data_IF_423415260710
#
_entry.id   IF_423415260710
#
_cell.length_a   1.000
_cell.length_b   1.000
_cell.length_c   1.000
_cell.angle_alpha   90.00
_cell.angle_beta   90.00
_cell.angle_gamma   90.00
#
_symmetry.space_group_name_H-M   'P 1'
#
loop_
_entity.id
_entity.type
_entity.pdbx_description
1 polymer ?
#
# COMPACT_ATOMS: atom_id res chain seq x y z
N UNK A 1 -9.80 -10.10 44.42
CA UNK A 1 -9.63 -10.45 43.16
C UNK A 1 -9.74 -9.09 41.56
N UNK A 2 -8.91 -8.80 41.15
CA UNK A 2 -9.11 -7.75 40.24
C UNK A 2 -10.46 -8.57 39.08
N UNK A 3 -11.41 -7.65 39.06
CA UNK A 3 -12.52 -8.00 38.14
C UNK A 3 -12.00 -6.98 36.28
N UNK A 4 -12.39 -8.37 35.80
CA UNK A 4 -11.81 -7.53 34.22
C UNK A 4 -13.46 -7.51 33.53
N UNK A 5 -13.75 -6.21 32.83
CA UNK A 5 -14.81 -6.22 32.20
C UNK A 5 -14.84 -7.37 30.79
N UNK A 6 -15.86 -7.11 30.17
CA UNK A 6 -16.28 -7.51 29.02
C UNK A 6 -15.11 -6.95 27.94
N UNK A 7 -14.63 -5.42 27.80
CA UNK A 7 -13.76 -4.95 27.27
C UNK A 7 -12.56 -5.60 27.71
N UNK A 8 -11.66 -7.22 28.25
CA UNK A 8 -10.31 -7.32 28.66
C UNK A 8 -9.64 -6.33 29.35
N UNK A 9 -10.28 -5.29 30.30
CA UNK A 9 -9.74 -4.50 31.20
C UNK A 9 -10.14 -4.48 32.24
N UNK A 10 -9.76 -3.75 33.45
CA UNK A 10 -9.74 -4.03 34.96
C UNK A 10 -10.94 -2.71 34.31
N UNK A 11 -11.78 -3.08 35.65
CA UNK A 11 -13.11 -2.51 35.88
C UNK A 11 -12.95 -0.96 35.87
N UNK A 12 -12.34 -0.63 36.52
CA UNK A 12 -11.61 0.80 37.26
C UNK A 12 -10.82 1.45 36.29
N UNK A 13 -10.35 0.88 35.59
CA UNK A 13 -9.52 1.58 34.01
C UNK A 13 -10.37 1.52 32.75
N UNK A 14 -11.82 1.08 32.47
CA UNK A 14 -12.14 0.68 31.39
C UNK A 14 -13.08 2.10 31.00
N UNK A 15 -12.53 3.04 30.00
CA UNK A 15 -12.95 4.12 29.86
C UNK A 15 -14.84 4.57 29.16
N UNK A 16 -15.02 3.06 29.07
CA UNK A 16 -16.42 2.80 28.63
C UNK A 16 -17.65 2.24 30.00
N UNK A 17 -16.99 1.30 30.99
CA UNK A 17 -17.93 1.12 32.12
C UNK A 17 -17.23 1.58 33.52
N UNK A 18 -16.72 2.46 33.47
CA UNK A 18 -16.38 3.25 34.28
C UNK A 18 -17.20 4.34 34.49
N UNK A 19 -17.63 4.66 35.66
CA UNK A 19 -18.71 5.41 36.04
C UNK A 19 -17.87 7.22 36.07
N UNK A 20 -18.46 7.72 35.59
CA UNK A 20 -18.34 9.31 34.89
C UNK A 20 -18.12 9.51 36.72
N UNK A 21 -16.68 10.45 37.14
CA UNK A 21 -16.27 10.67 37.87
C UNK A 21 -17.00 12.48 38.33
N UNK A 22 -17.56 12.75 39.30
CA UNK A 22 -18.76 13.61 39.53
C UNK A 22 -17.58 14.89 39.19
N UNK A 23 -18.21 15.70 38.41
CA UNK A 23 -17.34 17.19 38.13
C UNK A 23 -16.72 17.90 39.28
N UNK A 24 -15.45 18.04 39.48
CA UNK A 24 -14.74 18.55 40.61
C UNK A 24 -15.61 20.02 41.26
N UNK A 25 -15.85 20.01 42.20
CA UNK A 25 -15.82 21.28 42.81
C UNK A 25 -15.26 22.57 42.69
N UNK A 26 -16.13 23.45 42.18
CA UNK A 26 -14.93 24.97 41.64
C UNK A 26 -14.51 25.47 43.06
N UNK A 27 -13.17 24.88 43.48
CA UNK A 27 -12.13 25.55 43.86
C UNK A 27 -11.50 27.12 43.66
N UNK A 28 -12.31 27.99 44.24
CA UNK A 28 -11.79 29.78 44.21
C UNK A 28 -10.45 29.78 44.04
N UNK A 29 -9.50 30.28 43.23
CA UNK A 29 -8.16 30.67 43.41
C UNK A 29 -7.70 31.76 43.49
N UNK A 30 -6.55 31.91 44.24
CA UNK A 30 -6.21 33.43 44.93
C UNK A 30 -5.58 33.93 44.01
N UNK A 31 -5.93 35.31 43.53
CA UNK A 31 -5.19 36.26 42.65
C UNK A 31 -3.67 36.61 43.12
N UNK A 32 -2.43 36.00 42.27
CA UNK A 32 -1.27 36.87 42.62
C UNK A 32 -1.07 37.33 40.38
N UNK A 33 -0.39 38.44 41.33
CA UNK A 33 0.15 39.44 40.48
C UNK A 33 1.64 39.00 40.23
N UNK A 34 1.71 38.56 38.77
CA UNK A 34 3.29 38.69 38.08
C UNK A 34 3.65 38.33 37.14
N UNK A 35 4.02 38.86 35.81
CA UNK A 35 5.52 39.30 35.06
C UNK A 35 5.27 38.21 33.76
N UNK A 36 5.63 39.10 32.68
CA UNK A 36 5.60 39.02 31.32
C UNK A 36 6.58 37.92 31.45
N UNK A 37 6.38 36.98 30.67
CA UNK A 37 6.94 36.06 29.32
C UNK A 37 6.33 35.21 28.19
N UNK A 38 6.19 35.77 27.25
CA UNK A 38 5.82 34.75 25.86
C UNK A 38 6.69 33.74 25.62
N UNK A 39 6.00 32.99 25.77
CA UNK A 39 6.19 31.42 25.32
C UNK A 39 5.46 30.92 24.12
N UNK A 40 5.13 31.46 22.93
CA UNK A 40 4.05 30.78 21.74
C UNK A 40 3.95 29.16 22.29
N UNK A 41 3.19 28.66 22.72
CA UNK A 41 2.39 27.14 23.04
C UNK A 41 2.05 27.29 22.05
N UNK A 42 2.52 26.00 21.28
CA UNK A 42 2.30 25.36 19.52
C UNK A 42 1.17 25.32 20.40
N UNK A 43 -0.20 25.91 19.74
CA UNK A 43 -1.48 25.24 19.56
C UNK A 43 -1.31 23.54 19.06
N UNK A 44 -1.52 22.82 19.49
CA UNK A 44 -2.15 21.46 19.26
C UNK A 44 -3.48 21.88 18.21
N UNK A 45 -3.19 21.68 16.85
CA UNK A 45 -4.18 21.37 16.41
C UNK A 45 -5.04 20.42 16.45
N UNK A 46 -6.26 20.52 17.05
CA UNK A 46 -6.53 19.26 17.15
C UNK A 46 -6.94 18.35 15.55
N UNK A 47 -6.64 17.43 15.87
CA UNK A 47 -6.81 16.66 14.30
C UNK A 47 -8.48 16.78 13.88
N UNK A 48 -8.76 17.56 12.59
CA UNK A 48 -9.98 17.42 12.15
C UNK A 48 -10.67 15.96 11.54
N UNK A 49 -11.26 15.61 11.84
CA UNK A 49 -11.74 14.04 11.39
C UNK A 49 -12.60 14.68 10.17
N UNK A 50 -11.63 14.21 8.87
CA UNK A 50 -12.51 14.19 7.50
C UNK A 50 -13.10 12.89 6.86
N UNK A 51 -14.49 12.72 7.31
CA UNK A 51 -15.14 11.81 6.88
C UNK A 51 -15.35 11.99 5.30
N UNK A 52 -14.44 10.96 4.51
CA UNK A 52 -14.84 10.67 3.18
C UNK A 52 -15.79 9.34 2.89
N UNK A 53 -17.18 10.10 2.42
CA UNK A 53 -18.17 9.17 1.81
C UNK A 53 -17.62 8.68 0.98
N UNK A 54 -17.43 7.25 0.64
CA UNK A 54 -16.96 6.20 -0.42
C UNK A 54 -18.37 6.08 -0.91
N UNK A 55 -18.48 6.19 -2.35
CA UNK A 55 -19.98 5.82 -3.18
C UNK A 55 -19.37 3.85 -3.29
N UNK A 56 -20.73 3.87 -2.72
CA UNK A 56 -21.29 2.50 -2.56
C UNK A 56 -22.73 1.64 -3.42
N UNK A 57 -23.04 0.86 -3.91
CA UNK A 57 -24.02 0.38 -4.27
C UNK A 57 -25.16 0.11 -3.50
N UNK A 58 -26.10 0.08 -3.46
CA UNK A 58 -27.42 -0.22 -2.81
C UNK A 58 -27.48 -2.00 -2.69
N UNK A 59 -27.69 -1.80 -1.34
CA UNK A 59 -27.83 -3.20 -0.41
C UNK A 59 -28.81 -4.00 -1.31
N UNK A 60 -28.32 -4.78 -1.87
CA UNK A 60 -29.56 -5.74 -2.36
C UNK A 60 -29.51 -7.40 -1.89
N UNK A 61 -28.72 -7.66 -0.13
CA UNK A 61 -28.96 -8.63 0.18
C UNK A 61 -28.05 -9.83 -0.02
N UNK A 62 -27.22 -9.07 -1.07
CA UNK A 62 -26.00 -9.96 -1.43
C UNK A 62 -24.93 -10.46 -0.24
N UNK A 63 -24.64 -11.74 0.03
CA UNK A 63 -23.63 -12.17 1.28
C UNK A 63 -22.60 -13.08 0.72
N UNK A 64 -21.39 -12.78 1.60
CA UNK A 64 -20.15 -13.86 0.75
C UNK A 64 -19.28 -13.91 2.89
N UNK A 65 -19.27 -15.67 2.98
CA UNK A 65 -18.57 -15.47 3.73
C UNK A 65 -16.81 -14.87 3.72
N UNK A 66 -16.39 -14.80 2.04
CA UNK A 66 -15.36 -14.66 1.98
C UNK A 66 -15.17 -12.84 1.65
N UNK A 67 -16.30 -12.58 1.56
CA UNK A 67 -15.94 -11.04 1.77
C UNK A 67 -17.45 -10.04 2.94
N UNK A 68 -17.00 -10.72 4.25
CA UNK A 68 -18.66 -10.02 5.21
C UNK A 68 -18.95 -8.96 4.47
N UNK A 69 -18.29 -7.55 4.52
CA UNK A 69 -18.42 -6.16 4.14
C UNK A 69 -18.85 -5.81 3.07
N UNK A 70 -18.98 -7.04 2.27
CA UNK A 70 -19.94 -6.44 0.97
C UNK A 70 -21.19 -6.55 1.19
N UNK A 71 -21.95 -5.97 1.19
CA UNK A 71 -23.38 -6.34 1.02
C UNK A 71 -24.47 -5.93 -0.07
N UNK A 72 -23.33 -5.48 -1.28
CA UNK A 72 -24.39 -5.44 -2.40
C UNK A 72 -23.46 -6.05 -3.71
N UNK A 73 -24.38 -6.57 -4.77
CA UNK A 73 -23.66 -7.73 -5.53
C UNK A 73 -23.05 -6.84 -6.44
N UNK A 74 -23.41 -5.53 -6.76
CA UNK A 74 -22.50 -4.66 -7.52
C UNK A 74 -21.04 -4.61 -6.80
N UNK A 75 -20.64 -4.41 -5.71
CA UNK A 75 -19.71 -3.87 -5.23
C UNK A 75 -18.71 -5.38 -5.15
N UNK A 76 -19.50 -6.65 -5.01
CA UNK A 76 -18.74 -8.03 -5.63
C UNK A 76 -18.50 -8.10 -6.64
N UNK A 77 -19.37 -7.55 -8.04
CA UNK A 77 -18.69 -8.03 -9.35
C UNK A 77 -17.37 -6.85 -9.34
N UNK A 78 -17.75 -5.48 -8.79
CA UNK A 78 -16.11 -4.57 -8.95
C UNK A 78 -15.25 -5.31 -8.46
N UNK A 79 -14.90 -6.09 -7.30
CA UNK A 79 -14.31 -6.47 -6.82
C UNK A 79 -13.33 -7.55 -7.22
N UNK A 80 -14.73 -8.68 -8.29
CA UNK A 80 -14.07 -9.53 -8.95
C UNK A 80 -13.38 -8.88 -10.12
N UNK A 81 -13.83 -8.19 -11.14
CA UNK A 81 -12.66 -7.22 -11.93
C UNK A 81 -11.72 -6.91 -11.61
N UNK A 82 -11.65 -6.34 -10.49
CA UNK A 82 -10.31 -5.61 -10.00
C UNK A 82 -9.45 -6.81 -9.80
N UNK A 83 -9.75 -7.58 -9.34
CA UNK A 83 -8.87 -9.30 -8.35
C UNK A 83 -8.78 -9.75 -9.95
N UNK A 84 -9.61 -10.28 -11.40
CA UNK A 84 -9.20 -10.21 -12.22
C UNK A 84 -8.12 -9.25 -12.93
N UNK A 85 -8.48 -8.00 -12.76
CA UNK A 85 -7.11 -7.32 -14.02
C UNK A 85 -5.99 -7.05 -13.18
N UNK A 86 -6.25 -6.99 -11.52
CA UNK A 86 -4.64 -7.36 -10.88
C UNK A 86 -3.66 -8.39 -11.63
N UNK A 87 -4.48 -9.78 -11.12
CA UNK A 87 -4.14 -10.95 -11.43
C UNK A 87 -3.76 -10.78 -13.25
N UNK A 88 -4.29 -10.64 -13.88
CA UNK A 88 -4.17 -10.31 -15.44
C UNK A 88 -2.54 -9.75 -15.86
N UNK A 89 -2.48 -8.48 -14.96
CA UNK A 89 -1.21 -7.44 -15.01
C UNK A 89 -0.31 -8.58 -14.25
N UNK A 90 -0.47 -9.42 -13.69
CA UNK A 90 0.55 -10.01 -13.04
C UNK A 90 0.94 -10.86 -14.00
N UNK A 91 0.56 -11.60 -14.73
CA UNK A 91 1.02 -12.32 -15.79
C UNK A 91 1.13 -11.50 -16.93
N UNK A 92 0.52 -10.69 -17.36
CA UNK A 92 1.46 -9.78 -18.26
C UNK A 92 3.05 -9.22 -18.04
N UNK A 93 2.62 -8.98 -16.80
CA UNK A 93 4.55 -8.82 -16.15
C UNK A 93 5.48 -9.67 -15.90
N UNK A 94 4.86 -10.86 -15.82
CA UNK A 94 5.97 -12.07 -15.77
C UNK A 94 6.06 -12.80 -17.39
N UNK A 95 5.31 -12.38 -17.84
CA UNK A 95 5.64 -13.08 -19.51
C UNK A 95 5.63 -12.28 -20.67
N UNK A 96 5.10 -10.66 -21.03
CA UNK A 96 5.59 -10.20 -21.57
C UNK A 96 5.64 -8.70 -20.95
N UNK A 97 6.42 -8.55 -19.72
CA UNK A 97 6.52 -6.93 -19.31
C UNK A 97 6.16 -5.67 -20.18
N UNK A 98 5.05 -4.73 -19.61
CA UNK A 98 5.24 -3.34 -21.11
C UNK A 98 6.39 -2.48 -20.60
N UNK A 99 6.76 -1.68 -21.28
CA UNK A 99 7.24 -0.60 -21.43
C UNK A 99 8.60 -1.02 -20.57
N UNK A 100 8.89 -0.04 -19.34
CA UNK A 100 9.95 -0.21 -18.71
C UNK A 100 10.04 -1.06 -17.83
N UNK A 101 9.19 -2.26 -17.68
CA UNK A 101 9.31 -3.63 -16.87
C UNK A 101 9.68 -4.13 -18.04
N UNK A 102 9.81 -4.10 -19.42
CA UNK A 102 10.43 -4.92 -20.38
C UNK A 102 11.76 -4.58 -20.50
N UNK A 103 12.21 -3.70 -19.72
CA UNK A 103 13.47 -2.87 -19.80
C UNK A 103 14.27 -3.56 -18.58
N UNK A 104 13.54 -3.17 -17.15
CA UNK A 104 14.13 -3.79 -15.77
C UNK A 104 14.22 -5.91 -16.04
N UNK A 105 13.09 -6.43 -16.71
CA UNK A 105 13.48 -7.93 -17.49
C UNK A 105 14.72 -8.25 -18.28
N UNK A 106 15.13 -7.34 -18.16
CA UNK A 106 16.02 -7.37 -20.01
C UNK A 106 17.52 -7.01 -19.90
N UNK A 107 17.31 -5.85 -18.69
CA UNK A 107 18.70 -5.48 -18.11
C UNK A 107 19.44 -6.68 -17.83
N UNK A 108 20.65 -6.36 -18.41
CA UNK A 108 21.58 -7.53 -17.81
C UNK A 108 22.19 -7.19 -16.11
N UNK A 109 22.45 -6.14 -15.89
CA UNK A 109 23.22 -5.76 -14.90
C UNK A 109 21.90 -5.94 -13.83
N UNK A 110 22.01 -6.75 -12.64
CA UNK A 110 21.00 -6.28 -11.36
C UNK A 110 21.33 -5.72 -10.74
N UNK A 111 22.26 -4.24 -10.79
CA UNK A 111 21.86 -3.27 -9.98
C UNK A 111 21.36 -2.70 -10.49
N UNK A 112 21.28 -2.38 -12.05
CA UNK A 112 20.74 -1.27 -13.01
C UNK A 112 19.32 -1.60 -12.76
N UNK A 113 18.63 -3.26 -13.13
CA UNK A 113 17.39 -3.51 -13.20
C UNK A 113 16.93 -3.45 -11.49
N UNK A 114 17.52 -3.43 -10.48
CA UNK A 114 16.44 -3.25 -9.27
C UNK A 114 16.51 -1.59 -9.09
N UNK A 115 17.50 -0.95 -9.54
CA UNK A 115 16.98 0.68 -9.69
C UNK A 115 16.02 1.09 -10.19
N UNK A 116 16.15 0.74 -11.80
CA UNK A 116 15.06 1.14 -12.37
C UNK A 116 13.33 0.33 -11.78
N UNK A 117 14.01 -0.76 -11.22
CA UNK A 117 12.63 -1.35 -10.78
C UNK A 117 11.73 -0.19 -9.51
N UNK A 118 12.71 -0.29 -8.58
CA UNK A 118 12.67 0.76 -7.46
C UNK A 118 12.17 2.12 -7.89
N UNK A 119 12.82 3.04 -9.26
CA UNK A 119 11.91 4.10 -9.34
C UNK A 119 11.07 4.34 -9.86
N UNK A 120 10.54 2.84 -10.58
CA UNK A 120 9.28 2.88 -11.42
C UNK A 120 8.27 2.57 -9.50
N UNK A 121 8.50 2.09 -8.81
CA UNK A 121 7.84 1.89 -7.26
C UNK A 121 7.38 2.98 -7.09
N UNK A 122 8.70 3.97 -7.02
CA UNK A 122 8.47 5.09 -6.06
C UNK A 122 7.55 6.23 -7.15
N UNK A 123 8.38 6.42 -7.88
CA UNK A 123 7.46 7.39 -8.93
C UNK A 123 6.10 7.31 -9.14
N UNK A 124 5.71 5.71 -8.96
CA UNK A 124 4.19 5.28 -10.18
C UNK A 124 4.03 5.56 -11.48
N UNK A 125 3.68 4.54 -12.14
CA UNK A 125 3.53 5.19 -13.46
C UNK A 125 2.43 5.71 -13.37
N UNK A 126 2.32 6.64 -14.49
CA UNK A 126 1.07 7.39 -14.96
C UNK A 126 -0.05 6.61 -15.46
N UNK A 127 -1.32 7.49 -14.68
CA UNK A 127 -2.55 7.03 -15.61
C UNK A 127 -3.15 7.57 -16.34
N UNK A 128 -3.64 6.80 -17.67
CA UNK A 128 -3.98 7.62 -18.61
C UNK A 128 -5.00 8.01 -18.02
N UNK A 129 -5.17 9.58 -18.63
CA UNK A 129 -6.65 10.53 -18.30
C UNK A 129 -7.71 10.67 -19.10
N UNK A 130 -8.64 10.82 -18.75
CA UNK A 130 -9.93 11.09 -19.39
C UNK A 130 -9.95 11.96 -20.72
N UNK A 131 -8.76 12.81 -20.72
CA UNK A 131 -8.80 13.62 -22.03
C UNK A 131 -7.87 13.30 -22.52
N UNK A 132 -7.19 12.44 -22.59
CA UNK A 132 -6.31 11.56 -23.43
C UNK A 132 -6.26 10.41 -23.20
N UNK A 133 -7.43 9.35 -23.52
CA UNK A 133 -7.68 8.26 -23.01
C UNK A 133 -6.30 7.22 -24.42
N UNK A 134 -5.97 7.52 -25.15
CA UNK A 134 -4.97 7.23 -26.26
C UNK A 134 -3.52 7.77 -26.12
N UNK A 135 -2.85 7.32 -26.02
CA UNK A 135 -1.41 7.66 -26.45
C UNK A 135 -0.52 7.98 -25.01
N UNK A 136 -0.73 8.16 -24.30
CA UNK A 136 0.42 8.52 -22.86
C UNK A 136 1.17 7.87 -22.27
N UNK A 137 2.78 7.56 -22.70
CA UNK A 137 3.74 6.46 -22.25
C UNK A 137 3.01 6.53 -20.67
N UNK A 138 2.64 5.61 -20.57
CA UNK A 138 2.77 5.59 -18.74
C UNK A 138 3.96 5.82 -17.82
N UNK A 139 5.02 5.88 -18.51
CA UNK A 139 6.37 5.93 -18.00
C UNK A 139 7.11 7.12 -18.64
N UNK A 140 6.51 7.93 -19.59
CA UNK A 140 7.16 8.81 -19.69
C UNK A 140 7.73 10.26 -18.62
N UNK A 141 7.68 10.53 -17.67
CA UNK A 141 8.14 11.10 -16.66
C UNK A 141 9.43 10.34 -16.15
N UNK A 142 8.95 8.70 -15.55
CA UNK A 142 10.24 7.89 -15.21
C UNK A 142 11.58 8.05 -16.03
N UNK A 143 11.04 7.82 -17.07
CA UNK A 143 11.91 7.44 -18.86
C UNK A 143 12.77 9.03 -18.79
N UNK A 144 12.09 10.03 -17.98
CA UNK A 144 12.62 11.22 -18.80
C UNK A 144 13.35 11.75 -17.42
N UNK A 145 13.17 11.41 -16.01
CA UNK A 145 14.48 11.48 -14.97
C UNK A 145 15.58 10.56 -14.49
N UNK A 146 15.06 9.64 -14.69
CA UNK A 146 16.00 8.01 -14.62
C UNK A 146 17.20 8.17 -14.72
N UNK A 147 18.29 8.23 -13.54
CA UNK A 147 19.21 7.91 -13.73
C UNK A 147 20.36 6.20 -13.44
N UNK A 148 21.05 5.97 -14.15
CA UNK A 148 21.66 5.17 -13.83
C UNK A 148 21.97 4.56 -12.57
N UNK A 149 22.35 3.39 -11.76
CA UNK A 149 22.62 2.58 -10.82
C UNK A 149 24.03 3.40 -10.31
N UNK A 150 25.03 2.88 -11.52
CA UNK A 150 26.71 2.57 -11.23
C UNK A 150 27.01 4.52 -11.58
N UNK A 151 26.24 5.32 -12.12
CA UNK A 151 26.45 6.74 -11.94
C UNK A 151 26.54 7.80 -10.88
N UNK A 152 26.11 7.05 -9.78
CA UNK A 152 25.83 7.37 -8.33
C UNK A 152 24.65 9.04 -8.46
N UNK A 153 24.50 9.39 -9.51
CA UNK A 153 23.58 10.67 -9.54
C UNK A 153 22.33 9.93 -9.31
N UNK A 154 21.16 11.12 -8.63
CA UNK A 154 19.80 10.86 -8.24
C UNK A 154 19.07 11.83 -9.49
N UNK A 155 18.09 11.50 -9.69
CA UNK A 155 17.54 11.80 -10.09
C UNK A 155 16.92 13.61 -9.93
N UNK A 156 16.82 13.95 -11.20
CA UNK A 156 16.02 15.52 -10.86
C UNK A 156 14.52 15.33 -10.42
N UNK A 157 14.20 15.35 -9.42
CA UNK A 157 12.53 15.18 -9.00
C UNK A 157 11.45 16.96 -8.76
N UNK A 158 12.29 17.72 -9.38
CA UNK A 158 11.70 18.79 -9.15
C UNK A 158 10.76 18.70 -10.21
N UNK A 159 8.90 19.11 -10.21
CA UNK A 159 7.96 19.44 -11.17
C UNK A 159 7.58 17.52 -11.74
N UNK A 160 8.24 16.47 -11.34
CA UNK A 160 8.55 15.36 -11.89
C UNK A 160 7.00 14.97 -11.38
N UNK A 161 6.25 14.41 -12.66
CA UNK A 161 4.85 13.91 -12.84
C UNK A 161 4.67 12.72 -12.48
N UNK A 162 3.72 12.03 -11.19
CA UNK A 162 4.12 10.96 -10.94
C UNK A 162 2.22 10.10 -10.38
N UNK A 163 2.63 8.64 -10.72
CA UNK A 163 1.01 8.13 -10.53
C UNK A 163 0.70 8.39 -9.33
N UNK A 164 -0.60 7.52 -9.23
CA UNK A 164 -1.50 7.28 -8.07
C UNK A 164 -0.77 6.44 -6.72
N UNK A 165 0.25 5.72 -6.79
CA UNK A 165 1.27 4.88 -5.98
C UNK A 165 2.04 5.59 -5.13
N UNK A 166 2.37 6.66 -6.10
CA UNK A 166 3.75 7.66 -5.54
C UNK A 166 4.27 7.30 -4.11
N UNK A 167 5.46 7.13 -4.06
CA UNK A 167 6.20 7.64 -2.50
C UNK A 167 7.02 8.83 -2.74
N UNK A 168 6.89 9.50 -3.89
CA UNK A 168 7.79 10.89 -3.76
C UNK A 168 6.47 11.64 -3.17
N UNK A 169 7.53 12.31 -2.21
CA UNK A 169 6.80 13.54 -1.79
C UNK A 169 7.75 14.67 -2.32
N UNK A 170 7.20 16.02 -2.55
CA UNK A 170 7.91 16.99 -3.30
C UNK A 170 8.30 17.59 -1.67
N UNK A 171 8.15 17.50 -0.80
CA UNK A 171 8.80 18.48 0.33
C UNK A 171 9.98 17.54 1.25
N UNK A 172 10.12 16.34 0.64
CA UNK A 172 11.30 15.63 1.19
C UNK A 172 12.27 15.57 0.14
N UNK A 173 12.09 16.36 -1.62
CA UNK A 173 12.76 16.22 -2.23
C UNK A 173 13.49 14.37 -2.52
N UNK A 174 14.73 14.43 -2.39
CA UNK A 174 15.43 13.38 -2.51
C UNK A 174 15.96 12.56 -0.94
N UNK A 175 15.59 13.22 -0.16
CA UNK A 175 16.17 12.41 0.94
C UNK A 175 15.86 10.77 0.70
N UNK A 176 14.61 10.66 0.54
CA UNK A 176 13.77 8.93 -0.04
C UNK A 176 15.01 8.08 -0.77
N UNK A 177 15.36 8.51 -1.90
CA UNK A 177 16.31 7.80 -2.83
C UNK A 177 17.58 8.28 -2.18
N UNK A 178 17.95 9.07 -1.34
CA UNK A 178 19.78 8.89 -0.49
C UNK A 178 19.63 8.15 0.80
N UNK A 179 18.45 7.73 1.18
CA UNK A 179 18.41 6.67 2.22
C UNK A 179 18.24 4.97 1.70
N UNK A 180 18.16 5.11 0.63
CA UNK A 180 17.96 3.91 -0.34
C UNK A 180 19.10 3.32 -0.82
N UNK A 181 19.79 4.44 -1.26
CA UNK A 181 21.34 4.05 -1.60
C UNK A 181 21.84 4.32 -0.24
N UNK A 182 22.06 4.54 0.60
CA UNK A 182 22.46 4.50 2.24
C UNK A 182 22.40 3.21 2.28
N UNK A 183 21.15 2.22 2.01
CA UNK A 183 20.72 0.75 2.55
C UNK A 183 21.41 0.15 1.64
N UNK A 184 21.56 0.16 0.18
CA UNK A 184 22.17 -0.83 -0.53
C UNK A 184 23.66 -0.71 -0.14
N UNK A 185 24.21 0.54 -0.27
CA UNK A 185 25.54 1.07 -0.07
C UNK A 185 26.04 0.07 0.92
N UNK A 186 25.54 0.34 2.62
CA UNK A 186 25.84 -0.99 3.90
C UNK A 186 25.75 -2.07 3.13
N UNK A 187 24.96 -2.55 3.17
CA UNK A 187 24.85 -4.22 2.09
C UNK A 187 25.95 -4.35 1.27
N UNK A 188 26.56 -3.46 0.30
CA UNK A 188 27.79 -3.34 -0.86
C UNK A 188 26.89 -3.50 -1.92
N UNK A 189 25.41 -3.73 -2.28
CA UNK A 189 25.15 -3.83 -3.35
C UNK A 189 23.55 -3.60 -3.09
N UNK A 190 22.42 -2.91 -4.31
CA UNK A 190 20.92 -3.69 -3.55
C UNK A 190 20.60 -5.19 -4.15
N UNK A 191 21.42 -5.93 -4.53
CA UNK A 191 21.05 -7.29 -4.75
C UNK A 191 21.48 -8.04 -3.17
N UNK A 192 22.42 -7.89 -2.82
CA UNK A 192 22.83 -8.00 -1.31
C UNK A 192 22.34 -7.63 -0.44
N UNK A 193 21.29 -6.67 -0.41
CA UNK A 193 20.58 -6.07 0.62
C UNK A 193 19.50 -6.74 0.73
N UNK A 194 18.58 -7.28 -0.41
CA UNK A 194 17.52 -7.53 -0.80
C UNK A 194 17.92 -9.07 -0.72
N UNK A 195 18.74 -9.90 -0.95
CA UNK A 195 18.50 -11.29 -1.15
C UNK A 195 18.66 -12.11 0.11
N UNK A 196 19.09 -11.97 1.44
CA UNK A 196 18.67 -12.52 2.47
C UNK A 196 20.28 -13.53 2.31
N UNK A 197 19.50 -14.60 2.78
CA UNK A 197 20.71 -15.91 2.93
C UNK A 197 20.23 -17.17 1.67
N UNK A 198 20.68 -17.78 1.44
CA UNK A 198 20.83 -18.42 0.03
C UNK A 198 19.23 -19.69 0.41
N UNK A 199 19.20 -20.38 1.83
CA UNK A 199 18.71 -20.77 1.92
C UNK A 199 17.22 -20.77 2.43
N UNK A 200 16.73 -19.45 2.52
CA UNK A 200 15.52 -18.73 2.80
C UNK A 200 14.88 -18.89 1.09
N UNK A 201 13.48 -18.99 1.69
CA UNK A 201 11.81 -19.69 0.68
C UNK A 201 11.77 -18.25 0.09
N UNK A 202 11.23 -18.26 -1.45
CA UNK A 202 10.72 -16.75 -1.62
C UNK A 202 10.14 -15.71 -0.54
N UNK A 203 8.91 -16.45 -0.13
CA UNK A 203 8.28 -15.77 0.89
C UNK A 203 8.82 -14.98 2.13
N UNK A 204 10.04 -15.67 2.84
CA UNK A 204 10.83 -15.64 3.94
C UNK A 204 11.57 -14.15 3.64
N UNK A 205 12.19 -14.15 2.59
CA UNK A 205 13.41 -13.50 1.58
C UNK A 205 12.24 -12.08 1.24
N UNK A 206 10.92 -12.02 0.83
CA UNK A 206 9.87 -10.89 0.58
C UNK A 206 10.09 -10.28 1.66
N UNK A 207 9.58 -10.97 2.61
CA UNK A 207 9.04 -10.41 4.15
C UNK A 207 10.34 -9.56 4.95
N UNK A 208 11.79 -10.33 4.67
CA UNK A 208 12.71 -9.57 5.45
C UNK A 208 13.25 -8.51 4.06
N UNK A 209 12.82 -8.33 2.98
CA UNK A 209 13.62 -7.63 2.32
C UNK A 209 12.28 -6.43 2.79
N UNK A 210 11.17 -6.56 2.70
CA UNK A 210 10.16 -5.44 3.17
C UNK A 210 10.49 -5.19 4.04
N UNK A 211 10.57 -5.75 5.34
CA UNK A 211 10.85 -5.21 6.70
C UNK A 211 12.52 -3.92 6.51
N UNK A 212 13.39 -4.62 6.08
CA UNK A 212 14.42 -3.44 5.60
C UNK A 212 14.38 -2.58 5.01
N UNK A 213 13.45 -2.56 4.14
CA UNK A 213 12.95 -1.35 3.12
C UNK A 213 11.86 -0.69 3.67
N UNK A 214 11.70 -0.33 5.08
CA UNK A 214 11.23 0.52 6.25
C UNK A 214 11.78 1.78 6.15
N UNK A 215 12.07 2.63 5.27
CA UNK A 215 13.10 3.75 4.87
C UNK A 215 12.27 5.23 5.23
N UNK A 216 12.48 6.09 5.67
CA UNK A 216 12.48 7.72 5.83
C UNK A 216 11.37 7.72 4.40
N UNK A 217 9.91 7.82 4.28
CA UNK A 217 9.33 8.44 3.46
C UNK A 217 8.86 7.28 1.98
N UNK A 218 9.18 6.12 2.27
CA UNK A 218 8.96 4.83 1.77
C UNK A 218 7.93 3.99 2.10
N UNK A 219 6.50 4.28 1.81
CA UNK A 219 5.16 3.78 2.38
C UNK A 219 5.43 2.35 2.21
N UNK A 220 4.58 1.55 3.02
CA UNK A 220 3.85 0.04 2.86
C UNK A 220 3.85 -0.10 0.79
N UNK A 221 2.75 0.59 0.45
CA UNK A 221 2.75 0.13 -0.77
C UNK A 221 4.12 0.38 -2.01
N UNK A 222 4.55 1.45 -2.14
CA UNK A 222 6.02 1.54 -3.03
C UNK A 222 6.88 0.28 -2.85
N UNK A 223 7.00 0.02 -1.03
CA UNK A 223 7.92 -1.48 -1.06
C UNK A 223 7.39 -2.47 -1.65
N UNK A 224 5.78 -2.61 -1.19
CA UNK A 224 5.28 -4.18 -1.65
C UNK A 224 5.51 -3.94 -3.33
N UNK A 225 5.45 -3.00 -4.46
CA UNK A 225 5.45 -2.58 -5.68
C UNK A 225 6.47 -3.03 -6.26
N UNK A 226 7.56 -2.18 -5.28
CA UNK A 226 8.91 -2.65 -6.06
C UNK A 226 9.46 -3.80 -5.82
N UNK A 227 8.71 -4.45 -5.10
CA UNK A 227 9.38 -6.01 -4.27
C UNK A 227 8.12 -6.80 -5.51
N UNK A 228 7.60 -6.54 -5.40
CA UNK A 228 6.91 -8.07 -6.87
C UNK A 228 6.83 -7.60 -8.31
N UNK A 229 7.32 -5.90 -8.47
CA UNK A 229 8.24 -5.83 -9.57
C UNK A 229 9.33 -6.81 -9.66
N UNK A 230 10.16 -6.56 -8.73
CA UNK A 230 11.53 -7.26 -8.64
C UNK A 230 11.64 -8.97 -9.07
N UNK A 231 10.20 -8.98 -8.34
CA UNK A 231 10.05 -10.67 -8.49
C UNK A 231 9.47 -11.64 -9.51
N UNK A 232 8.55 -10.07 -10.07
CA UNK A 232 7.44 -10.51 -11.25
C UNK A 232 8.44 -10.89 -12.29
N UNK A 233 9.21 -9.91 -12.20
CA UNK A 233 10.79 -9.49 -13.40
C UNK A 233 11.73 -10.80 -13.45
N UNK A 234 11.79 -11.30 -12.50
CA UNK A 234 12.72 -12.35 -12.54
C UNK A 234 14.46 -11.41 -11.66
N UNK A 235 14.05 -10.49 -11.47
CA UNK A 235 15.24 -10.10 -10.74
C UNK A 235 15.70 -10.34 -9.11
N UNK A 236 14.58 -10.73 -8.32
CA UNK A 236 14.54 -10.89 -6.99
C UNK A 236 13.83 -12.38 -6.77
N UNK A 237 14.29 -13.49 -6.40
CA UNK A 237 13.17 -14.73 -5.77
C UNK A 237 12.47 -14.60 -4.48
N UNK A 238 12.02 -13.84 -4.89
CA UNK A 238 11.00 -13.09 -3.87
C UNK A 238 9.54 -13.24 -4.15
N UNK A 239 8.31 -13.64 -3.08
CA UNK A 239 6.73 -13.12 -3.68
C UNK A 239 6.52 -13.18 -2.30
N UNK A 240 5.58 -12.44 -2.21
CA UNK A 240 4.59 -12.36 -0.89
C UNK A 240 3.90 -13.60 -0.51
N UNK A 241 3.86 -13.60 0.57
CA UNK A 241 2.65 -14.52 1.38
C UNK A 241 1.65 -14.04 1.88
N UNK A 242 1.56 -12.54 2.37
CA UNK A 242 0.38 -11.88 2.80
C UNK A 242 0.73 -10.08 2.17
N UNK A 243 -0.30 -9.52 2.73
CA UNK A 243 -0.08 -7.98 1.83
C UNK A 243 0.59 -6.79 3.18
N UNK A 244 0.86 -7.40 4.40
CA UNK A 244 2.11 -6.82 4.96
C UNK A 244 1.14 -5.75 6.17
N UNK A 245 -0.36 -5.79 6.13
CA UNK A 245 -0.77 -4.73 6.47
C UNK A 245 -0.57 -3.91 8.18
N UNK A 246 -0.07 -5.36 8.79
CA UNK A 246 0.35 -5.14 9.81
C UNK A 246 1.60 -3.73 10.37
N UNK A 247 1.38 -2.61 11.01
CA UNK A 247 1.55 -1.20 11.07
C UNK A 247 1.99 -0.44 10.03
N UNK A 248 0.95 -0.80 8.92
CA UNK A 248 0.23 0.08 7.75
C UNK A 248 0.31 1.65 8.62
N UNK A 249 0.11 2.35 7.96
CA UNK A 249 -0.64 3.84 8.41
C UNK A 249 -2.06 3.57 8.17
N UNK A 250 -2.53 4.24 9.44
CA UNK A 250 -4.12 4.31 9.75
C UNK A 250 -4.73 4.47 8.37
N UNK A 251 -3.93 5.55 7.63
CA UNK A 251 -4.59 6.23 6.39
C UNK A 251 -4.04 5.20 4.93
N UNK A 252 -3.45 3.89 4.88
CA UNK A 252 -3.39 3.19 4.31
C UNK A 252 -4.25 2.89 3.50
N UNK A 253 -4.30 2.83 2.44
CA UNK A 253 -6.12 2.84 1.15
C UNK A 253 -6.13 1.43 1.09
N UNK A 254 -5.35 0.84 0.45
CA UNK A 254 -5.29 -1.43 0.85
C UNK A 254 -5.77 -1.30 1.79
N UNK A 255 -5.48 -1.10 3.10
CA UNK A 255 -5.74 -1.20 4.66
C UNK A 255 -7.03 -0.40 5.09
N UNK A 256 -7.52 0.54 4.61
CA UNK A 256 -9.02 0.73 4.73
C UNK A 256 -10.20 -0.26 3.55
N UNK A 257 -9.42 -0.38 3.11
CA UNK A 257 -10.41 -1.48 1.49
C UNK A 257 -10.48 -2.62 2.22
N UNK A 258 -9.38 -3.04 2.96
CA UNK A 258 -9.56 -4.64 3.23
C UNK A 258 -10.10 -4.73 4.39
N UNK A 259 -10.46 -3.14 5.23
CA UNK A 259 -11.45 -3.16 6.53
C UNK A 259 -12.72 -3.27 5.91
N UNK A 260 -13.12 -2.51 5.09
CA UNK A 260 -14.14 -2.58 4.41
C UNK A 260 -14.83 -3.59 3.38
N UNK A 261 -14.11 -4.53 2.81
CA UNK A 261 -14.58 -5.42 2.43
C UNK A 261 -14.35 -6.90 3.32
N UNK A 262 -13.70 -6.87 3.69
CA UNK A 262 -13.24 -8.48 4.90
C UNK A 262 -14.11 -7.84 6.67
N UNK A 263 -14.97 -6.73 6.67
CA UNK A 263 -15.68 -6.47 7.81
C UNK A 263 -14.76 -6.60 9.41
N UNK A 264 -13.38 -6.65 9.04
CA UNK A 264 -12.51 -6.45 10.62
C UNK A 264 -11.65 -5.51 10.11
N UNK A 265 -11.46 -5.32 11.69
CA UNK A 265 -10.60 -4.15 12.20
C UNK A 265 -9.04 -4.45 12.39
N UNK A 266 -8.82 -5.72 12.88
CA UNK A 266 -8.10 -6.11 13.13
C UNK A 266 -6.55 -6.49 11.96
N UNK A 267 -5.56 -5.61 11.85
CA UNK A 267 -4.61 -6.14 10.80
C UNK A 267 -4.23 -7.57 10.70
N UNK A 268 -4.27 -7.93 11.78
CA UNK A 268 -3.55 -9.65 11.64
C UNK A 268 -4.54 -10.92 10.66
N UNK A 269 -6.05 -10.09 11.89
CA UNK A 269 -6.80 -11.19 10.81
C UNK A 269 -7.37 -10.53 9.33
N UNK A 270 -6.83 -9.39 9.09
CA UNK A 270 -7.22 -8.91 7.63
C UNK A 270 -5.87 -9.82 6.53
N UNK A 271 -4.84 -9.87 7.28
CA UNK A 271 -3.66 -10.61 6.31
C UNK A 271 -4.05 -12.09 6.00
N UNK A 272 -4.63 -12.85 7.26
CA UNK A 272 -4.72 -14.09 7.36
C UNK A 272 -6.13 -13.56 5.49
N UNK A 273 -7.44 -13.51 5.87
CA UNK A 273 -8.15 -13.42 5.53
C UNK A 273 -8.24 -12.86 3.96
N UNK A 274 -7.40 -11.47 3.77
CA UNK A 274 -6.68 -11.37 2.53
C UNK A 274 -5.97 -12.66 1.86
N UNK A 275 -5.39 -13.46 2.17
CA UNK A 275 -4.49 -15.42 1.99
C UNK A 275 -5.89 -15.54 1.80
N UNK A 276 -6.81 -15.94 2.57
CA UNK A 276 -7.70 -16.66 2.24
C UNK A 276 -9.00 -16.50 0.75
N UNK A 277 -8.62 -15.13 0.78
CA UNK A 277 -9.30 -14.37 -0.74
C UNK A 277 -8.93 -15.11 -1.55
N UNK A 278 -7.12 -14.45 -1.42
CA UNK A 278 -6.70 -15.38 -2.97
C UNK A 278 -6.22 -16.45 -3.19
N UNK A 279 -6.89 -17.39 -2.12
CA UNK A 279 -6.69 -18.77 -2.06
C UNK A 279 -7.63 -19.12 -3.09
N UNK A 280 -8.87 -19.03 -2.17
CA UNK A 280 -9.93 -19.30 -3.01
C UNK A 280 -10.45 -19.04 -4.39
N UNK A 281 -10.19 -17.29 -4.65
CA UNK A 281 -10.11 -16.75 -6.11
C UNK A 281 -9.05 -17.19 -7.20
N UNK A 282 -8.40 -17.75 -6.00
CA UNK A 282 -6.99 -18.72 -7.10
C UNK A 282 -6.02 -17.90 -8.02
N UNK A 283 -6.13 -16.54 -7.07
CA UNK A 283 -5.11 -15.26 -7.58
C UNK A 283 -3.46 -15.02 -6.96
N UNK A 284 -2.99 -14.55 -7.35
CA UNK A 284 -1.66 -14.46 -6.34
C UNK A 284 -2.24 -13.45 -5.32
N UNK A 285 -1.48 -13.23 -3.59
CA UNK A 285 -1.44 -12.37 -3.11
C UNK A 285 -1.91 -10.95 -3.23
N UNK A 286 -0.51 -10.66 -4.19
CA UNK A 286 0.02 -9.71 -4.91
C UNK A 286 -1.32 -9.06 -5.58
N UNK A 287 -1.92 -9.59 -5.92
CA UNK A 287 -3.08 -9.34 -7.02
C UNK A 287 -4.13 -8.38 -5.91
N UNK A 288 -4.46 -9.36 -5.34
CA UNK A 288 -5.70 -8.88 -3.66
C UNK A 288 -5.14 -7.24 -3.37
N UNK A 289 -3.89 -7.40 -3.45
CA UNK A 289 -3.33 -6.15 -2.72
C UNK A 289 -3.58 -4.64 -3.81
N UNK A 290 -3.24 -4.97 -5.53
CA UNK A 290 -4.08 -3.52 -6.13
C UNK A 290 -5.35 -3.71 -6.26
N UNK A 291 -6.05 -4.79 -6.36
CA UNK A 291 -7.60 -5.18 -6.39
C UNK A 291 -8.22 -3.98 -5.11
N UNK A 292 -7.62 -4.32 -4.23
CA UNK A 292 -8.13 -3.86 -2.88
C UNK A 292 -8.03 -2.22 -3.16
N UNK A 293 -7.00 -1.89 -3.53
CA UNK A 293 -6.53 -0.50 -3.81
C UNK A 293 -7.68 0.00 -4.72
N UNK A 294 -7.19 -1.02 -6.41
CA UNK A 294 -8.57 0.13 -6.88
C UNK A 294 -9.88 -0.18 -5.98
N UNK A 295 -10.73 -1.00 -6.06
CA UNK A 295 -11.86 -0.89 -5.37
C UNK A 295 -12.26 0.05 -4.22
N UNK A 296 -11.34 0.30 -3.73
CA UNK A 296 -11.80 1.48 -2.73
C UNK A 296 -11.06 3.21 -3.53
N UNK A 297 -10.57 2.91 -4.93
CA UNK A 297 -10.54 4.50 -5.48
C UNK A 297 -11.90 4.18 -6.31
N UNK A 298 -12.16 5.44 -6.80
CA UNK A 298 -13.10 6.32 -8.07
C UNK A 298 -12.53 5.35 -9.30
N UNK A 299 -13.50 4.91 -10.24
CA UNK A 299 -13.66 4.42 -11.03
C UNK A 299 -12.46 5.07 -12.25
N UNK A 300 -12.93 6.25 -11.88
CA UNK A 300 -11.34 7.46 -12.95
C UNK A 300 -10.44 7.44 -12.63
N UNK A 301 -10.19 6.87 -11.28
CA UNK A 301 -9.01 6.79 -10.75
C UNK A 301 -8.12 5.25 -10.11
N UNK A 302 -8.58 4.32 -11.37
CA UNK A 302 -7.93 3.22 -11.05
C UNK A 302 -6.23 3.07 -11.80
N UNK A 303 -6.15 2.67 -10.89
CA UNK A 303 -4.39 2.19 -11.08
C UNK A 303 -4.12 1.06 -12.22
N UNK A 304 -3.59 1.32 -13.06
CA UNK A 304 -3.00 0.36 -13.92
C UNK A 304 -1.80 0.29 -13.66
N UNK A 305 -1.05 0.88 -13.07
CA UNK A 305 0.68 0.71 -13.00
C UNK A 305 1.12 0.22 -14.50
N UNK A 306 1.04 1.10 -15.49
CA UNK A 306 1.46 0.61 -17.09
C UNK A 306 0.87 -0.36 -17.28
N UNK A 307 0.08 -1.12 -16.93
CA UNK A 307 -0.12 -2.70 -17.38
C UNK A 307 -0.97 -2.22 -18.74
N UNK A 308 -1.60 -3.18 -19.28
CA UNK A 308 -2.61 -2.71 -20.23
C UNK A 308 -4.04 -2.95 -19.45
N UNK A 309 -4.98 -1.67 -20.13
CA UNK A 309 -6.24 -1.75 -19.27
C UNK A 309 -7.02 -3.17 -19.45
N UNK A 310 -6.78 -3.42 -20.63
CA UNK A 310 -7.25 -4.71 -21.26
C UNK A 310 -6.80 -6.27 -20.06
N UNK A 311 -5.25 -6.01 -19.24
CA UNK A 311 -5.22 -6.98 -18.76
C UNK A 311 -6.09 -7.91 -17.46
N UNK A 312 -6.75 -8.91 -18.28
CA UNK A 312 -7.77 -9.28 -16.81
C UNK A 312 -7.54 -11.27 -17.30
N UNK A 313 -7.02 -11.97 -15.68
CA UNK A 313 -7.62 -13.18 -16.29
C UNK A 313 -8.79 -13.67 -16.33
N UNK A 314 -8.91 -14.66 -16.31
CA UNK A 314 -10.29 -15.96 -16.78
C UNK A 314 -11.22 -14.85 -14.84
N UNK A 315 -12.40 -14.52 -15.27
CA UNK A 315 -13.24 -13.73 -14.05
C UNK A 315 -14.26 -15.14 -13.03
N UNK A 316 -14.30 -16.26 -14.17
CA UNK A 316 -15.25 -17.59 -13.58
C UNK A 316 -14.80 -18.19 -12.37
N UNK A 317 -13.65 -18.71 -11.67
CA UNK A 317 -12.98 -19.28 -10.40
C UNK A 317 -13.46 -17.72 -9.68
N UNK A 318 -12.96 -16.55 -9.82
CA UNK A 318 -12.81 -15.58 -8.75
C UNK A 318 -14.64 -14.75 -8.79
N UNK A 319 -14.94 -14.79 -9.89
CA UNK A 319 -16.88 -15.08 -9.62
C UNK A 319 -17.62 -16.13 -8.53
N UNK A 320 -17.14 -16.97 -8.96
CA UNK A 320 -17.09 -18.68 -8.28
C UNK A 320 -17.27 -18.26 -6.55
N UNK A 321 -15.85 -17.85 -6.25
CA UNK A 321 -15.41 -18.02 -5.33
C UNK A 321 -15.80 -16.49 -3.99
N UNK A 322 -16.46 -15.27 -5.08
CA UNK A 322 -17.16 -14.50 -4.30
C UNK A 322 -18.63 -15.10 -4.12
N UNK A 323 -19.18 -15.76 -5.27
CA UNK A 323 -20.56 -16.26 -4.75
C UNK A 323 -21.60 -15.13 -5.99
N UNK A 324 -21.13 -14.56 -6.64
CA UNK A 324 -21.72 -13.90 -8.09
C UNK A 324 -22.31 -15.16 -9.13
#
# INVERSE_FOLDING_TARGET
>A
MPQFCRHNRLLQNCPICREPEPPPAARRAPRSRGARSGRSSAASAAATVTIRRAPRAVEDGYQSELVPGIHARADAHRLADELAFASGRLAELATAPPGLYAEVASEPDVEEALWLAFLIAYLSPLEPSAAEPSGTDPFAAIRAVRTRWRDAELPGLDGVATGPRTAHDPARGAATLIAYRRFAERAGSQARALAGEEQWAPDRRFARAFERLALPGLHRAARFDFLVTAGRTGRLDARPSSLFLRGAAGDDPTGLAARRVLGIADPALLDRRAAMVAEAAGVPIEAVELALWNWQADDAARATLGASPTAAAPSEPIASALGL
#
